data_IF_349556091638
#
_entry.id   IF_349556091638
#
_cell.length_a   1.000
_cell.length_b   1.000
_cell.length_c   1.000
_cell.angle_alpha   90.00
_cell.angle_beta   90.00
_cell.angle_gamma   90.00
#
_symmetry.space_group_name_H-M   'P 1'
#
loop_
_entity.id
_entity.type
_entity.pdbx_description
1 polymer ?
#
# COMPACT_ATOMS: atom_id res chain seq x y z
N UNK A 1 20.85 -3.93 -2.35
CA UNK A 1 19.72 -3.94 -3.62
C UNK A 1 18.64 -5.25 -3.30
N UNK A 2 17.74 -4.71 -2.74
CA UNK A 2 16.40 -5.86 -2.15
C UNK A 2 15.15 -5.34 -3.52
N UNK A 3 15.19 -6.50 -4.08
CA UNK A 3 14.06 -6.23 -5.51
C UNK A 3 12.76 -7.34 -5.25
N UNK A 4 11.75 -6.26 -5.79
CA UNK A 4 10.93 -7.32 -5.66
C UNK A 4 10.06 -7.81 -6.55
N UNK A 5 9.88 -8.77 -6.97
CA UNK A 5 9.38 -9.28 -8.30
C UNK A 5 7.65 -8.90 -8.17
N UNK A 6 7.30 -8.85 -8.74
CA UNK A 6 6.23 -7.87 -9.50
C UNK A 6 5.10 -9.48 -10.42
N UNK A 7 4.13 -9.14 -9.48
CA UNK A 7 3.48 -10.64 -10.14
C UNK A 7 3.25 -10.77 -11.77
N UNK A 8 3.30 -9.44 -12.29
CA UNK A 8 3.02 -9.07 -13.71
C UNK A 8 4.33 -10.15 -14.61
N UNK A 9 5.13 -9.86 -13.43
CA UNK A 9 6.86 -10.49 -13.57
C UNK A 9 8.03 -9.67 -13.92
N UNK A 10 7.97 -8.40 -13.94
CA UNK A 10 8.75 -7.26 -13.48
C UNK A 10 9.61 -7.19 -12.41
N UNK A 11 10.65 -6.94 -12.23
CA UNK A 11 11.52 -7.03 -10.87
C UNK A 11 11.42 -5.11 -10.77
N UNK A 12 10.83 -4.80 -9.66
CA UNK A 12 10.65 -2.91 -8.79
C UNK A 12 12.05 -3.08 -7.89
N UNK A 13 12.61 -1.84 -7.29
CA UNK A 13 13.01 -2.01 -6.23
C UNK A 13 12.30 -2.36 -4.85
N UNK A 14 12.89 -3.14 -4.02
CA UNK A 14 11.76 -3.57 -2.71
C UNK A 14 11.48 -2.12 -2.02
N UNK A 15 11.83 -0.87 -2.38
CA UNK A 15 11.55 -0.12 -1.64
C UNK A 15 10.42 0.66 -2.16
N UNK A 16 9.77 0.12 -3.31
CA UNK A 16 8.85 0.59 -3.91
C UNK A 16 7.70 -0.29 -3.80
N UNK A 17 7.96 -0.91 -3.13
CA UNK A 17 6.75 -1.90 -2.42
C UNK A 17 6.17 -1.36 -1.73
N UNK A 18 4.52 -1.23 -1.76
CA UNK A 18 3.92 -0.73 -0.56
C UNK A 18 3.61 0.78 -0.03
N UNK A 19 4.46 1.61 -1.53
CA UNK A 19 4.83 3.28 -1.66
C UNK A 19 3.85 3.98 -1.55
N UNK A 20 2.56 3.30 -2.04
CA UNK A 20 1.48 4.04 -2.51
C UNK A 20 1.54 4.93 -4.13
N UNK A 21 2.69 4.06 -4.39
CA UNK A 21 2.49 4.29 -6.12
C UNK A 21 2.33 2.84 -7.02
N UNK A 22 1.90 3.03 -7.91
CA UNK A 22 2.17 1.33 -8.53
C UNK A 22 3.23 1.57 -9.55
N UNK A 23 4.15 0.58 -9.01
CA UNK A 23 5.16 0.73 -9.91
C UNK A 23 5.23 -0.41 -10.51
N UNK A 24 4.74 -1.60 -10.10
CA UNK A 24 4.45 -2.76 -10.96
C UNK A 24 3.07 -2.68 -11.86
N UNK A 25 3.38 -3.08 -13.36
CA UNK A 25 2.19 -3.12 -14.46
C UNK A 25 0.87 -3.41 -13.97
N UNK A 26 1.07 -4.61 -13.10
CA UNK A 26 -0.15 -5.27 -12.44
C UNK A 26 -0.48 -4.92 -10.99
N UNK A 27 -0.02 -3.59 -10.77
CA UNK A 27 -0.33 -3.02 -9.51
C UNK A 27 0.07 -4.11 -7.95
N UNK A 28 1.06 -5.06 -8.57
CA UNK A 28 1.27 -6.07 -7.35
C UNK A 28 1.98 -5.47 -6.29
N UNK A 29 2.90 -4.91 -6.20
CA UNK A 29 3.57 -4.04 -5.63
C UNK A 29 2.43 -3.51 -4.00
N UNK A 30 1.43 -2.87 -4.79
CA UNK A 30 0.62 -2.25 -3.99
C UNK A 30 -0.43 -3.44 -3.44
N UNK A 31 -1.02 -4.22 -4.11
CA UNK A 31 -1.61 -5.16 -3.75
C UNK A 31 -1.00 -6.13 -2.79
N UNK A 32 -1.89 -6.81 -2.03
CA UNK A 32 -1.47 -7.91 -0.21
C UNK A 32 -0.32 -6.79 0.03
N UNK A 33 -0.37 -5.43 0.10
CA UNK A 33 -0.12 -4.67 1.24
C UNK A 33 -0.52 -5.14 2.45
N UNK A 34 -0.04 -6.07 3.24
CA UNK A 34 -0.92 -6.53 4.42
C UNK A 34 -0.35 -4.81 5.47
N UNK A 35 -1.47 -4.47 5.28
CA UNK A 35 -1.22 -2.95 6.63
C UNK A 35 -1.36 -2.89 7.61
N UNK A 36 0.37 -3.01 7.42
CA UNK A 36 0.73 -2.71 8.92
C UNK A 36 0.81 -0.93 9.43
N UNK A 37 -0.65 -0.46 9.37
CA UNK A 37 -1.21 0.46 9.54
C UNK A 37 -0.49 0.62 11.38
N UNK A 38 0.24 1.71 11.86
CA UNK A 38 0.16 1.88 13.20
C UNK A 38 -0.90 1.52 14.03
N UNK A 39 -1.07 0.91 15.28
CA UNK A 39 -1.84 0.45 16.34
C UNK A 39 -3.01 1.58 16.15
N UNK A 40 -3.10 2.89 15.64
CA UNK A 40 -3.78 4.01 15.65
C UNK A 40 -4.18 4.42 14.54
N UNK A 41 -4.14 3.59 13.11
CA UNK A 41 -4.27 3.76 11.72
C UNK A 41 -4.88 2.39 11.33
N UNK A 42 -5.65 2.77 10.16
CA UNK A 42 -7.19 2.01 9.73
C UNK A 42 -6.45 1.63 8.53
N UNK A 43 -6.53 0.88 7.30
CA UNK A 43 -6.15 0.51 6.14
C UNK A 43 -7.47 0.95 5.59
N UNK A 44 -7.55 1.71 4.81
CA UNK A 44 -8.73 1.70 3.62
C UNK A 44 -8.48 0.69 2.36
N UNK A 45 -9.32 -0.13 1.90
CA UNK A 45 -9.32 -0.78 0.65
C UNK A 45 -8.42 -0.27 -0.24
N UNK A 46 -8.34 1.19 -0.66
CA UNK A 46 -7.05 1.45 -1.61
C UNK A 46 -5.93 1.35 -1.09
N UNK A 47 -5.21 0.45 0.00
CA UNK A 47 -3.95 0.89 0.55
C UNK A 47 -3.25 2.00 1.30
N UNK A 48 -4.38 2.40 1.69
CA UNK A 48 -3.59 4.02 2.30
C UNK A 48 -4.31 4.04 3.69
N UNK A 49 -3.45 4.07 4.64
CA UNK A 49 -3.77 4.30 6.00
C UNK A 49 -3.90 5.87 6.58
N UNK A 50 -5.66 5.76 6.84
CA UNK A 50 -5.98 6.88 7.36
C UNK A 50 -6.03 6.91 8.91
N UNK A 51 -6.03 7.53 10.06
CA UNK A 51 -5.90 7.35 11.47
C UNK A 51 -7.18 6.92 11.74
N UNK A 52 -7.69 5.89 13.29
CA UNK A 52 -8.86 5.21 13.27
C UNK A 52 -10.04 6.12 13.17
N UNK A 53 -9.77 7.25 14.00
CA UNK A 53 -10.51 8.44 13.87
C UNK A 53 -10.94 8.71 12.47
N UNK A 54 -10.16 9.09 11.70
CA UNK A 54 -10.67 9.59 10.08
C UNK A 54 -11.58 8.78 9.58
N UNK A 55 -11.58 7.60 9.38
CA UNK A 55 -11.88 6.28 9.27
C UNK A 55 -13.41 6.58 9.15
N UNK A 56 -14.16 7.34 9.72
CA UNK A 56 -15.70 7.92 9.54
C UNK A 56 -15.69 9.05 10.40
N UNK A 57 -14.77 9.68 10.03
CA UNK A 57 -14.49 11.40 11.06
C UNK A 57 -16.03 12.81 9.56
N UNK A 58 -16.77 12.18 9.48
CA UNK A 58 -17.76 12.90 7.99
C UNK A 58 -16.44 13.41 7.03
N UNK A 59 -14.85 13.46 6.92
CA UNK A 59 -14.13 14.17 5.93
C UNK A 59 -13.83 13.14 5.16
N UNK A 60 -14.06 13.44 3.91
CA UNK A 60 -13.09 12.38 2.74
C UNK A 60 -11.31 12.53 2.72
N UNK A 61 -10.86 11.98 3.48
CA UNK A 61 -9.50 11.72 3.39
C UNK A 61 -8.61 10.76 2.37
#
# INVERSE_FOLDING_TARGET
ESKFPCASGQCIDGALRCNGDANCQDKSDEKNCEVLCLINQSGCANGVCIRKHNKCDHNVD
#
